data_IF_923431663492
#
_entry.id   IF_923431663492
#
_cell.length_a   1.000
_cell.length_b   1.000
_cell.length_c   1.000
_cell.angle_alpha   90.00
_cell.angle_beta   90.00
_cell.angle_gamma   90.00
#
_symmetry.space_group_name_H-M   'P 1'
#
loop_
_entity.id
_entity.type
_entity.pdbx_description
1 polymer ?
#
# COMPACT_ATOMS: atom_id res chain seq x y z
N UNK A 1 -1.22 -9.90 17.06
CA UNK A 1 -0.19 -11.84 16.55
C UNK A 1 -1.37 -12.41 15.75
N UNK A 2 -1.49 -11.87 14.02
CA UNK A 2 -1.81 -12.61 13.32
C UNK A 2 -1.97 -14.31 13.65
N UNK A 3 -3.38 -14.54 13.74
CA UNK A 3 -3.21 -16.38 13.23
C UNK A 3 -2.57 -16.98 12.37
N UNK A 4 -1.56 -17.82 12.59
CA UNK A 4 -0.66 -18.61 12.08
C UNK A 4 -1.58 -19.11 11.36
N UNK A 5 -2.30 -18.85 10.17
CA UNK A 5 -3.56 -20.57 9.54
C UNK A 5 -3.15 -21.56 8.59
N UNK A 6 -3.00 -22.52 9.58
CA UNK A 6 -2.28 -24.07 9.67
C UNK A 6 -2.91 -24.66 8.42
N UNK A 7 -2.37 -24.52 7.24
CA UNK A 7 -3.07 -25.54 6.13
C UNK A 7 -1.32 -25.90 5.26
N UNK A 8 -1.91 -26.63 4.20
CA UNK A 8 -0.78 -27.65 3.42
C UNK A 8 -0.79 -26.91 1.75
N UNK A 9 -0.11 -26.30 1.29
CA UNK A 9 -0.29 -25.59 -0.06
C UNK A 9 -0.81 -26.59 -1.32
N UNK A 10 -2.16 -26.46 -1.90
CA UNK A 10 -2.43 -27.62 -3.18
C UNK A 10 -1.13 -27.68 -4.27
N UNK A 11 -0.83 -28.66 -4.41
CA UNK A 11 0.41 -29.27 -5.39
C UNK A 11 0.32 -28.28 -6.67
N UNK A 12 -1.49 -28.39 -7.05
CA UNK A 12 -0.91 -27.31 -8.25
C UNK A 12 -1.76 -26.16 -8.46
N UNK A 13 -2.68 -25.63 -7.59
CA UNK A 13 -2.97 -24.37 -7.55
C UNK A 13 -2.41 -23.72 -6.59
N UNK A 14 -1.56 -23.21 -6.38
CA UNK A 14 -0.46 -22.16 -5.75
C UNK A 14 0.70 -21.54 -6.31
N UNK A 15 0.18 -20.71 -7.04
CA UNK A 15 0.86 -19.74 -7.92
C UNK A 15 1.88 -18.67 -7.63
N UNK A 16 2.63 -18.49 -7.98
CA UNK A 16 4.49 -17.91 -6.62
C UNK A 16 3.92 -16.24 -6.90
N UNK A 17 2.90 -15.92 -8.05
CA UNK A 17 2.56 -14.59 -8.09
C UNK A 17 1.05 -14.08 -7.76
N UNK A 18 0.68 -15.35 -7.25
CA UNK A 18 -1.05 -15.04 -6.86
C UNK A 18 -1.30 -14.43 -5.60
N UNK A 19 -2.34 -13.51 -5.43
CA UNK A 19 -2.38 -12.54 -5.03
C UNK A 19 -3.77 -12.41 -3.79
N UNK A 20 -4.45 -14.32 -3.85
CA UNK A 20 -4.81 -14.58 -2.44
C UNK A 20 -4.51 -15.44 -2.24
N UNK A 21 -4.72 -15.93 -0.78
CA UNK A 21 -5.12 -17.71 -0.47
C UNK A 21 -6.42 -17.49 -0.26
N UNK A 22 -6.88 -18.65 -0.48
CA UNK A 22 -8.18 -19.70 -0.35
C UNK A 22 -7.76 -20.87 0.22
N UNK A 23 -8.30 -20.92 2.23
CA UNK A 23 -8.19 -21.85 2.58
C UNK A 23 -9.68 -22.69 2.98
N UNK A 24 -9.66 -24.04 2.35
CA UNK A 24 -10.76 -24.81 2.17
C UNK A 24 -9.76 -26.31 3.60
N UNK A 25 -10.59 -26.24 4.12
CA UNK A 25 -10.30 -26.89 5.53
C UNK A 25 -8.84 -26.81 5.59
N UNK A 26 -7.80 -28.26 5.39
CA UNK A 26 -6.81 -27.72 6.10
C UNK A 26 -5.71 -27.38 4.57
N UNK A 27 -6.39 -26.98 3.16
CA UNK A 27 -6.06 -26.83 2.14
C UNK A 27 -5.63 -25.68 1.72
N UNK A 28 -4.77 -24.91 1.30
CA UNK A 28 -4.31 -23.37 0.66
C UNK A 28 -4.57 -23.73 -0.72
N UNK A 29 -5.12 -22.38 -1.38
CA UNK A 29 -4.85 -22.58 -2.67
C UNK A 29 -4.82 -21.15 -3.05
N UNK A 30 -3.24 -20.90 -3.38
CA UNK A 30 -2.82 -19.33 -3.58
C UNK A 30 -2.89 -18.95 -5.31
N UNK A 31 -3.76 -18.23 -5.74
CA UNK A 31 -4.57 -17.61 -6.76
C UNK A 31 -4.96 -16.65 -6.46
N UNK A 32 -5.57 -16.13 -7.99
CA UNK A 32 -5.63 -14.82 -8.09
C UNK A 32 -7.00 -14.52 -8.03
N UNK A 33 -7.01 -13.34 -7.17
CA UNK A 33 -8.73 -12.57 -6.53
C UNK A 33 -9.54 -12.17 -7.97
N UNK A 34 -8.69 -11.18 -8.86
CA UNK A 34 -9.18 -10.68 -10.31
C UNK A 34 -10.14 -12.17 -10.42
N UNK A 35 -9.59 -13.13 -11.23
CA UNK A 35 -10.09 -14.24 -11.93
C UNK A 35 -11.56 -14.79 -11.01
N UNK A 36 -11.02 -14.82 -9.61
CA UNK A 36 -12.34 -15.32 -8.71
C UNK A 36 -13.31 -14.50 -8.86
N UNK A 37 -13.42 -12.91 -8.47
CA UNK A 37 -13.74 -12.36 -8.73
C UNK A 37 -14.94 -12.33 -9.85
N UNK A 38 -14.34 -11.89 -10.88
CA UNK A 38 -15.03 -11.99 -12.15
C UNK A 38 -15.67 -13.37 -12.61
N UNK A 39 -15.18 -14.54 -11.97
CA UNK A 39 -15.96 -15.72 -12.66
C UNK A 39 -17.09 -16.51 -11.27
N UNK A 40 -17.02 -15.46 -10.34
CA UNK A 40 -18.03 -15.72 -9.17
C UNK A 40 -18.66 -15.04 -8.45
N UNK A 41 -19.68 -14.57 -8.38
CA UNK A 41 -20.48 -13.30 -7.86
C UNK A 41 -20.14 -13.27 -6.22
N UNK A 42 -20.65 -14.25 -5.32
CA UNK A 42 -20.13 -14.35 -4.19
C UNK A 42 -19.04 -14.06 -3.60
N UNK A 43 -17.89 -14.12 -4.44
CA UNK A 43 -16.81 -14.10 -4.48
C UNK A 43 -16.35 -12.32 -4.61
N UNK A 44 -16.89 -11.77 -5.69
CA UNK A 44 -16.98 -10.74 -6.33
C UNK A 44 -17.57 -10.11 -5.12
N UNK A 45 -18.63 -10.22 -4.59
CA UNK A 45 -19.31 -9.18 -3.55
C UNK A 45 -18.46 -9.90 -2.16
N UNK A 46 -17.93 -10.50 -1.82
CA UNK A 46 -17.47 -11.05 -0.55
C UNK A 46 -15.72 -9.95 -0.59
N UNK A 47 -15.37 -9.90 -1.70
CA UNK A 47 -13.79 -9.59 -1.82
C UNK A 47 -14.23 -7.86 -2.05
N UNK A 48 -15.40 -7.25 -1.79
CA UNK A 48 -15.85 -6.06 -2.25
C UNK A 48 -16.06 -5.37 -1.36
N UNK A 49 -16.87 -6.21 -0.10
CA UNK A 49 -17.15 -5.75 1.21
C UNK A 49 -16.06 -6.34 2.41
N UNK A 50 -14.64 -6.91 2.05
CA UNK A 50 -13.89 -6.52 2.83
C UNK A 50 -12.78 -5.24 3.01
N UNK A 51 -12.73 -4.92 4.39
CA UNK A 51 -12.25 -4.14 4.65
C UNK A 51 -10.54 -4.49 5.00
N UNK A 52 -10.00 -4.95 4.21
CA UNK A 52 -8.47 -5.38 4.25
C UNK A 52 -8.03 -4.34 3.23
N UNK A 53 -7.05 -3.34 3.48
CA UNK A 53 -6.15 -2.48 2.30
C UNK A 53 -6.05 -3.46 1.12
N UNK A 54 -6.15 -2.86 -0.33
CA UNK A 54 -6.23 -3.41 -1.13
C UNK A 54 -4.58 -3.89 -1.64
N UNK A 55 -4.17 -2.75 -1.39
CA UNK A 55 -2.48 -2.74 -1.75
C UNK A 55 -1.92 -2.41 -0.63
N UNK A 56 -0.41 -2.56 -0.73
CA UNK A 56 0.87 -2.40 -0.09
C UNK A 56 1.23 -1.01 -0.25
N UNK A 57 1.98 -0.29 0.14
CA UNK A 57 2.97 1.42 -0.15
C UNK A 57 3.69 1.11 -1.22
N UNK A 58 4.64 0.06 -1.12
CA UNK A 58 5.45 -0.57 -1.84
C UNK A 58 4.76 -0.55 -3.46
N UNK A 59 3.98 -1.35 -3.56
CA UNK A 59 2.74 -1.46 -4.77
C UNK A 59 2.37 -0.16 -5.36
N UNK A 60 2.06 1.14 -4.55
CA UNK A 60 1.43 2.14 -4.96
C UNK A 60 2.44 3.22 -5.11
N UNK A 61 3.61 3.20 -4.54
CA UNK A 61 4.81 4.25 -4.93
C UNK A 61 5.48 3.36 -6.20
N UNK A 62 5.56 1.94 -6.63
CA UNK A 62 6.54 1.21 -7.94
C UNK A 62 4.85 1.86 -9.05
N UNK A 63 3.86 1.78 -8.22
CA UNK A 63 2.63 2.62 -9.75
C UNK A 63 3.04 4.04 -9.82
N UNK A 64 3.26 4.23 -8.76
CA UNK A 64 3.98 6.29 -9.21
C UNK A 64 4.57 6.06 -9.82
N UNK A 65 5.74 5.80 -9.54
CA UNK A 65 7.52 5.96 -10.20
C UNK A 65 7.07 5.51 -11.94
N UNK A 66 6.58 4.25 -11.69
CA UNK A 66 6.55 3.96 -13.63
C UNK A 66 5.42 4.56 -14.23
N UNK A 67 4.69 5.18 -13.56
CA UNK A 67 3.41 5.84 -13.97
C UNK A 67 3.97 7.09 -15.04
N UNK A 68 4.74 7.89 -13.52
CA UNK A 68 5.36 9.36 -13.66
C UNK A 68 6.43 8.96 -14.92
N UNK A 69 7.63 7.98 -14.74
CA UNK A 69 8.36 7.61 -15.64
C UNK A 69 7.90 7.87 -17.51
N UNK A 70 6.83 6.71 -17.35
CA UNK A 70 6.21 6.32 -18.73
C UNK A 70 4.91 7.55 -19.42
N UNK A 71 4.77 8.73 -18.22
CA UNK A 71 3.67 9.56 -18.82
C UNK A 71 2.38 8.99 -18.34
N UNK A 72 2.09 7.76 -17.78
CA UNK A 72 0.83 7.30 -17.98
C UNK A 72 -0.28 8.50 -16.92
N UNK A 73 -0.99 9.52 -17.01
CA UNK A 73 -1.42 10.62 -15.85
C UNK A 73 -2.66 9.65 -15.49
N UNK A 74 -3.31 9.32 -15.61
CA UNK A 74 -4.35 8.55 -15.20
C UNK A 74 -4.27 7.72 -14.44
N UNK A 75 -2.58 6.92 -14.48
CA UNK A 75 -2.57 5.89 -13.39
C UNK A 75 -1.55 7.01 -12.23
N UNK A 76 -1.11 7.80 -12.67
CA UNK A 76 -0.03 8.50 -11.73
C UNK A 76 -1.13 9.13 -10.98
N UNK A 77 -2.32 9.64 -11.61
CA UNK A 77 -3.17 10.94 -10.34
C UNK A 77 -4.23 9.78 -9.35
N UNK A 78 -4.13 8.41 -10.06
CA UNK A 78 -5.23 7.70 -9.19
C UNK A 78 -4.32 7.21 -8.44
N UNK A 79 -2.96 6.76 -8.25
CA UNK A 79 -2.13 6.44 -7.28
C UNK A 79 -1.86 7.10 -6.45
N UNK A 80 -1.59 8.76 -6.66
CA UNK A 80 -1.50 10.05 -5.53
C UNK A 80 -2.65 9.62 -5.04
N UNK A 81 -3.37 9.74 -5.42
CA UNK A 81 -5.00 10.31 -4.79
C UNK A 81 -4.98 9.13 -3.58
N UNK A 82 -4.71 7.56 -3.99
CA UNK A 82 -4.48 6.75 -3.51
C UNK A 82 -3.75 6.72 -1.82
N UNK A 83 -2.71 7.73 -2.31
CA UNK A 83 -2.01 7.85 -0.83
C UNK A 83 -2.46 9.10 -0.13
N UNK A 84 -3.11 9.85 -0.96
CA UNK A 84 -3.88 11.15 -0.25
C UNK A 84 -4.73 10.72 0.63
N UNK A 85 -5.37 9.74 0.40
CA UNK A 85 -6.44 9.22 0.73
C UNK A 85 -6.65 8.21 2.02
N UNK A 86 -5.25 7.58 2.10
CA UNK A 86 -4.69 6.50 2.68
C UNK A 86 -4.44 7.16 4.26
N UNK A 87 -3.22 8.31 3.79
CA UNK A 87 -2.78 9.00 5.09
C UNK A 87 -2.10 10.08 4.86
N UNK A 88 -1.17 10.26 3.50
CA UNK A 88 -0.34 11.77 3.08
C UNK A 88 -1.51 13.05 2.34
N UNK A 89 -2.14 13.56 3.04
CA UNK A 89 -2.66 14.53 2.49
C UNK A 89 -2.32 15.48 3.37
N UNK A 90 -3.03 16.77 2.58
CA UNK A 90 -2.70 18.27 3.06
C UNK A 90 -3.94 18.78 4.27
N UNK A 91 -5.31 17.38 4.32
CA UNK A 91 -6.17 18.04 4.80
C UNK A 91 -5.99 16.97 6.25
N UNK A 92 -5.59 17.94 7.22
CA UNK A 92 -5.53 17.59 8.77
C UNK A 92 -6.88 17.15 9.41
N UNK A 93 -8.19 17.49 9.13
CA UNK A 93 -9.30 17.00 9.42
C UNK A 93 -9.27 15.31 9.10
N UNK A 94 -9.52 14.88 8.11
CA UNK A 94 -9.08 14.07 7.03
C UNK A 94 -8.12 12.82 7.72
N UNK A 95 -7.00 13.16 8.23
CA UNK A 95 -5.87 12.41 8.98
C UNK A 95 -6.38 11.96 10.06
N UNK A 96 -6.82 12.86 11.36
CA UNK A 96 -7.80 12.90 12.15
C UNK A 96 -8.99 11.63 12.18
N UNK A 97 -9.66 12.04 11.47
CA UNK A 97 -11.54 10.91 10.84
C UNK A 97 -10.67 9.35 10.73
N UNK A 98 -9.45 9.30 9.92
CA UNK A 98 -8.78 7.98 9.71
C UNK A 98 -7.91 7.49 11.11
N UNK A 99 -7.41 8.18 11.84
CA UNK A 99 -7.23 7.34 13.27
C UNK A 99 -8.29 7.11 13.83
N UNK A 100 -9.30 7.21 13.92
CA UNK A 100 -10.67 7.07 14.41
C UNK A 100 -11.40 6.11 13.99
N UNK A 101 -11.15 5.58 12.35
CA UNK A 101 -11.99 4.43 12.23
C UNK A 101 -10.74 4.43 10.96
N UNK A 102 -9.81 3.70 10.81
CA UNK A 102 -8.91 2.96 10.20
C UNK A 102 -9.45 2.11 8.89
N UNK A 103 -10.69 1.37 9.01
CA UNK A 103 -11.05 0.50 7.99
C UNK A 103 -11.46 0.94 6.42
N UNK A 104 -11.39 2.41 5.77
CA UNK A 104 -11.87 3.24 4.63
C UNK A 104 -10.95 3.26 3.76
N UNK A 105 -9.25 2.35 4.38
CA UNK A 105 -7.65 2.63 3.44
C UNK A 105 -7.71 1.80 2.49
N UNK A 106 -7.46 1.69 1.20
CA UNK A 106 -7.17 0.74 0.08
C UNK A 106 -5.97 0.27 0.12
N UNK A 107 -4.88 1.60 1.01
CA UNK A 107 -3.23 1.15 0.84
C UNK A 107 -2.90 1.19 2.44
N UNK A 108 -2.32 -0.11 2.39
CA UNK A 108 -1.36 0.02 3.75
C UNK A 108 -0.25 1.04 4.23
N UNK A 109 -0.44 1.76 4.67
CA UNK A 109 0.45 2.29 5.59
C UNK A 109 0.80 1.88 7.08
N UNK A 110 2.34 1.96 7.03
CA UNK A 110 3.31 1.83 8.19
C UNK A 110 4.21 2.87 8.24
N UNK A 111 4.65 3.55 9.07
CA UNK A 111 5.10 5.01 9.42
C UNK A 111 6.28 4.61 8.60
N UNK A 112 7.00 3.75 8.68
CA UNK A 112 8.34 3.82 8.09
C UNK A 112 8.52 4.21 6.50
N UNK A 113 7.26 4.28 6.00
CA UNK A 113 7.07 4.54 4.76
C UNK A 113 6.99 6.00 4.75
N UNK A 114 6.87 6.99 5.46
CA UNK A 114 6.90 8.69 5.45
C UNK A 114 8.16 8.58 4.55
N UNK A 115 9.49 8.47 4.29
CA UNK A 115 10.17 8.88 3.79
C UNK A 115 10.37 8.60 2.78
N UNK A 116 9.91 7.53 1.98
CA UNK A 116 9.51 7.08 0.38
C UNK A 116 7.85 8.01 0.22
N UNK A 117 7.22 8.79 0.91
CA UNK A 117 6.12 9.52 1.14
C UNK A 117 6.66 10.58 0.67
N UNK A 118 7.52 11.58 1.04
CA UNK A 118 8.35 13.10 1.13
C UNK A 118 8.59 12.36 -0.26
N UNK A 119 9.76 11.32 -0.51
CA UNK A 119 10.43 10.99 -1.93
C UNK A 119 9.61 11.23 -2.64
N UNK A 120 8.44 10.46 -2.92
CA UNK A 120 7.62 10.35 -4.25
C UNK A 120 6.77 11.85 -3.93
N UNK A 121 6.67 12.97 -3.50
CA UNK A 121 6.09 14.08 -3.34
C UNK A 121 6.88 14.71 -4.13
N UNK A 122 8.66 14.53 -4.04
CA UNK A 122 9.43 15.77 -4.68
C UNK A 122 9.58 15.13 -6.05
N UNK A 123 9.51 13.95 -5.90
CA UNK A 123 9.61 13.26 -7.54
C UNK A 123 8.46 13.67 -8.61
N UNK A 124 7.04 13.82 -7.95
CA UNK A 124 6.26 14.05 -8.40
C UNK A 124 5.31 15.56 -8.30
N UNK A 125 6.20 16.39 -7.76
CA UNK A 125 5.58 17.78 -6.88
C UNK A 125 4.90 18.21 -6.93
N UNK A 126 4.15 16.78 -6.15
CA UNK A 126 2.81 16.67 -5.54
C UNK A 126 2.81 17.44 -3.51
N UNK A 127 3.01 18.30 -3.42
CA UNK A 127 3.24 18.59 -2.39
C UNK A 127 2.04 19.04 -1.23
N UNK A 128 1.67 18.37 -2.20
CA UNK A 128 -0.06 18.04 -0.74
C UNK A 128 0.40 16.64 -0.25
N UNK A 129 1.03 15.69 -0.15
CA UNK A 129 1.34 14.74 0.67
C UNK A 129 2.51 15.17 1.05
N UNK A 130 3.09 16.01 1.61
CA UNK A 130 4.71 16.79 2.38
C UNK A 130 3.76 16.67 3.76
N UNK A 131 3.05 17.68 4.10
CA UNK A 131 2.39 17.57 5.17
C UNK A 131 2.64 16.53 6.41
N UNK A 132 1.93 15.89 6.08
CA UNK A 132 1.41 14.50 7.09
C UNK A 132 3.20 13.99 7.00
N UNK A 133 3.46 13.64 5.72
CA UNK A 133 4.69 12.89 5.08
C UNK A 133 5.92 13.48 6.20
N UNK A 134 6.25 14.40 6.47
CA UNK A 134 7.49 15.25 7.19
C UNK A 134 7.16 15.15 8.70
N UNK A 135 5.78 15.15 8.86
CA UNK A 135 5.06 15.31 10.69
C UNK A 135 5.42 13.92 11.01
N UNK A 136 5.34 12.68 9.92
CA UNK A 136 5.61 11.15 10.55
C UNK A 136 7.06 11.03 10.73
N UNK A 137 8.06 11.72 9.48
CA UNK A 137 9.14 11.71 9.80
C UNK A 137 9.94 12.42 11.05
N UNK A 138 8.99 13.07 11.63
CA UNK A 138 9.62 13.78 12.79
C UNK A 138 9.22 12.44 13.98
N UNK A 139 8.08 11.67 13.78
CA UNK A 139 7.91 10.91 15.28
C UNK A 139 8.94 10.03 15.30
N UNK A 140 9.66 9.67 14.29
CA UNK A 140 10.95 8.62 13.93
C UNK A 140 11.70 9.07 14.86
N UNK A 141 12.02 10.39 15.06
CA UNK A 141 13.71 10.69 15.76
C UNK A 141 14.71 10.32 14.84
N UNK A 142 15.74 9.67 15.49
CA UNK A 142 17.06 8.95 14.63
C UNK A 142 16.77 8.10 13.63
N UNK A 143 16.25 7.49 14.01
CA UNK A 143 16.11 5.82 13.00
C UNK A 143 15.15 6.40 11.66
N UNK A 144 14.86 7.80 11.22
CA UNK A 144 14.52 8.24 9.86
C UNK A 144 16.24 8.69 9.00
N UNK A 145 17.66 7.77 10.10
CA UNK A 145 18.65 7.95 9.22
C UNK A 145 18.78 7.23 8.73
N UNK A 146 18.12 5.82 9.01
CA UNK A 146 18.44 4.39 8.76
C UNK A 146 17.72 4.19 7.42
N UNK A 147 16.94 5.11 6.98
CA UNK A 147 16.21 5.13 5.48
C UNK A 147 14.98 4.14 5.26
N UNK A 148 14.14 4.03 4.28
CA UNK A 148 13.12 3.26 4.15
C UNK A 148 13.75 2.54 2.65
N UNK A 149 13.80 0.94 3.63
CA UNK A 149 14.06 -0.10 2.23
C UNK A 149 12.63 -0.45 1.65
N UNK A 150 13.09 -0.75 0.17
CA UNK A 150 11.77 -1.56 -0.37
C UNK A 150 11.79 -2.86 -1.02
N UNK A 151 10.69 -3.41 -1.31
CA UNK A 151 10.76 -4.70 -1.55
C UNK A 151 11.98 -5.24 -2.55
N UNK A 152 12.45 -3.95 -3.16
CA UNK A 152 13.64 -4.95 -4.52
C UNK A 152 15.00 -4.57 -3.26
N UNK A 153 15.11 -4.28 -2.03
CA UNK A 153 16.40 -4.08 -1.51
C UNK A 153 16.58 -2.63 -1.64
N UNK A 154 16.29 -1.96 -2.53
CA UNK A 154 16.87 -0.60 -2.23
C UNK A 154 16.20 0.53 -1.43
N UNK A 155 17.51 0.94 -0.60
CA UNK A 155 17.20 2.20 0.53
C UNK A 155 17.19 3.53 -0.12
N UNK A 156 16.28 3.99 0.27
CA UNK A 156 15.90 5.22 0.04
C UNK A 156 15.54 6.30 1.09
N UNK A 157 16.64 7.46 1.13
CA UNK A 157 16.77 8.67 2.09
C UNK A 157 15.93 9.76 1.86
N UNK A 158 15.62 10.67 2.98
CA UNK A 158 15.35 11.97 2.60
C UNK A 158 16.38 12.98 1.86
N UNK A 159 16.13 13.75 1.29
CA UNK A 159 17.17 14.74 0.74
C UNK A 159 18.00 15.61 1.76
N UNK A 160 18.65 16.26 1.65
CA UNK A 160 19.42 16.83 2.93
C UNK A 160 18.87 18.40 2.93
N UNK A 161 17.91 18.74 2.20
CA UNK A 161 17.00 19.97 1.95
C UNK A 161 15.88 19.72 2.81
N UNK A 162 15.60 18.51 3.09
CA UNK A 162 14.21 18.12 4.22
C UNK A 162 14.60 18.11 5.61
#
# INVERSE_FOLDING_TARGET
MSPTLNFRPHERFWFDDGNIILVARDVGFKIYRGLLAINSTVFSDMLASSKEPQYSFDQVSALVRLAHKYGVQDVLDRSLRALQDARYTKDFSRYLELELDPTECDVKISPVHAIGAVNLAQLTQTSALLPLALYDCCQYGGDVLDGWRRDDGEVEYLSRED
#
